data_IF_575697960307
#
_entry.id   IF_575697960307
#
_cell.length_a   1.000
_cell.length_b   1.000
_cell.length_c   1.000
_cell.angle_alpha   90.00
_cell.angle_beta   90.00
_cell.angle_gamma   90.00
#
_symmetry.space_group_name_H-M   'P 1'
#
loop_
_entity.id
_entity.type
_entity.pdbx_description
1 polymer ?
#
# COMPACT_ATOMS: atom_id res chain seq x y z
N UNK A 1 3.85 -21.23 20.25
CA UNK A 1 4.28 -20.76 19.03
C UNK A 1 4.80 -21.59 18.17
N UNK A 2 4.19 -21.02 16.82
CA UNK A 2 4.18 -21.74 15.60
C UNK A 2 4.44 -20.41 14.81
N UNK A 3 5.64 -20.78 14.04
CA UNK A 3 6.49 -19.51 12.90
C UNK A 3 5.91 -20.58 11.57
N UNK A 4 5.14 -20.15 10.71
CA UNK A 4 4.66 -21.03 9.46
C UNK A 4 6.02 -20.24 8.75
N UNK A 5 6.86 -21.36 8.39
CA UNK A 5 8.03 -20.84 7.32
C UNK A 5 7.33 -21.69 6.22
N UNK A 6 7.62 -20.47 5.23
CA UNK A 6 7.12 -21.78 3.69
C UNK A 6 8.38 -21.89 3.10
N UNK A 7 9.22 -23.19 2.99
CA UNK A 7 10.04 -23.73 2.23
C UNK A 7 9.38 -24.24 0.85
N UNK A 8 10.45 -23.91 -0.04
CA UNK A 8 10.07 -25.07 -1.58
C UNK A 8 11.46 -24.94 -1.67
N UNK A 9 12.19 -26.01 -2.02
CA UNK A 9 13.02 -26.79 -2.65
C UNK A 9 13.15 -27.14 -3.85
N UNK A 10 13.86 -26.75 -4.85
CA UNK A 10 14.96 -27.60 -5.62
C UNK A 10 15.23 -27.05 -6.71
N UNK A 11 17.09 -27.37 -6.81
CA UNK A 11 17.77 -26.22 -7.77
C UNK A 11 17.37 -27.23 -9.25
N UNK A 12 18.17 -26.67 -10.45
CA UNK A 12 19.27 -26.75 -10.79
C UNK A 12 20.06 -25.74 -11.46
N UNK A 13 21.24 -25.78 -11.04
CA UNK A 13 22.86 -25.07 -11.47
C UNK A 13 22.60 -24.92 -13.23
N UNK A 14 22.81 -23.95 -13.56
CA UNK A 14 23.29 -23.61 -14.79
C UNK A 14 23.45 -21.86 -14.88
N UNK A 15 24.76 -21.56 -13.84
CA UNK A 15 25.30 -20.37 -15.03
C UNK A 15 25.63 -20.09 -16.21
N UNK A 16 25.13 -19.78 -17.19
CA UNK A 16 26.21 -18.87 -18.19
C UNK A 16 25.32 -17.80 -18.41
N UNK A 17 25.79 -16.51 -18.30
CA UNK A 17 25.87 -15.40 -19.08
C UNK A 17 25.13 -15.39 -20.29
N UNK A 18 23.30 -14.91 -20.17
CA UNK A 18 23.83 -13.88 -21.57
C UNK A 18 22.12 -13.23 -21.31
N UNK A 19 22.32 -11.26 -21.80
CA UNK A 19 21.90 -10.23 -21.20
C UNK A 19 20.50 -10.09 -22.48
N UNK A 20 19.77 -9.69 -21.93
CA UNK A 20 18.30 -9.12 -22.77
C UNK A 20 17.43 -9.97 -23.52
N UNK A 21 16.19 -10.45 -22.96
CA UNK A 21 15.10 -10.07 -23.93
C UNK A 21 14.19 -9.26 -23.31
N UNK A 22 13.72 -8.22 -23.82
CA UNK A 22 12.58 -7.40 -23.18
C UNK A 22 12.10 -7.59 -24.72
N UNK A 23 10.78 -8.08 -24.74
CA UNK A 23 9.91 -8.19 -26.15
C UNK A 23 8.38 -7.72 -25.41
N UNK A 24 8.22 -6.72 -25.84
CA UNK A 24 6.80 -6.55 -26.54
C UNK A 24 6.71 -4.73 -26.94
N UNK A 25 6.58 -5.22 -28.27
CA UNK A 25 5.56 -4.60 -29.36
C UNK A 25 5.23 -3.33 -29.19
N UNK A 26 6.27 -2.33 -30.37
CA UNK A 26 5.18 -1.10 -31.09
C UNK A 26 4.80 0.09 -30.78
N UNK A 27 5.82 0.68 -30.49
CA UNK A 27 5.27 2.33 -31.33
C UNK A 27 6.56 2.94 -30.87
N UNK A 28 6.80 3.19 -32.62
CA UNK A 28 8.04 3.98 -32.63
C UNK A 28 8.29 5.13 -32.21
N UNK A 29 9.19 5.57 -30.77
CA UNK A 29 9.84 6.53 -30.78
C UNK A 29 11.14 6.09 -30.92
N UNK A 30 12.04 6.81 -31.88
CA UNK A 30 13.40 6.41 -31.88
C UNK A 30 14.19 7.53 -30.68
N UNK A 31 14.62 6.48 -29.38
CA UNK A 31 15.31 7.23 -28.51
C UNK A 31 16.79 7.65 -29.32
N UNK A 32 17.60 8.46 -29.58
CA UNK A 32 19.02 7.73 -30.00
C UNK A 32 19.34 7.18 -28.96
N UNK A 33 20.19 5.66 -28.86
CA UNK A 33 20.74 4.81 -28.05
C UNK A 33 22.09 5.69 -27.91
N UNK A 34 22.42 6.77 -28.01
CA UNK A 34 24.03 7.66 -28.00
C UNK A 34 24.84 6.27 -26.93
N UNK A 35 25.47 5.54 -26.83
CA UNK A 35 26.42 4.75 -26.76
C UNK A 35 27.67 5.73 -26.80
N UNK A 36 27.66 6.18 -25.45
CA UNK A 36 29.01 6.92 -24.81
C UNK A 36 29.40 5.69 -24.01
N UNK A 37 30.42 5.42 -24.36
CA UNK A 37 31.49 4.69 -22.93
C UNK A 37 31.87 5.14 -22.12
N UNK A 38 31.49 6.51 -21.27
CA UNK A 38 32.21 6.93 -20.22
C UNK A 38 31.88 5.92 -18.88
N UNK A 39 33.31 6.15 -18.54
CA UNK A 39 33.44 5.47 -17.25
C UNK A 39 32.69 6.24 -16.25
N UNK A 40 31.27 5.76 -16.19
CA UNK A 40 30.85 6.53 -15.03
C UNK A 40 31.15 6.20 -13.88
N UNK A 41 31.32 7.08 -13.50
CA UNK A 41 32.15 7.32 -11.95
C UNK A 41 31.20 6.45 -10.92
N UNK A 42 31.92 5.75 -9.77
CA UNK A 42 30.79 5.08 -9.16
C UNK A 42 29.95 6.09 -8.26
N UNK A 43 30.13 7.65 -8.25
CA UNK A 43 29.40 8.93 -7.99
C UNK A 43 28.30 8.94 -8.94
N UNK A 44 28.21 8.50 -10.34
CA UNK A 44 27.26 8.70 -11.30
C UNK A 44 26.28 6.93 -11.26
N UNK A 45 26.92 6.28 -10.76
CA UNK A 45 26.19 5.01 -10.42
C UNK A 45 25.06 5.19 -9.36
N UNK A 46 26.01 5.35 -8.09
CA UNK A 46 25.25 5.55 -6.88
C UNK A 46 23.67 6.80 -6.72
N UNK A 47 24.31 7.66 -7.76
CA UNK A 47 22.98 8.89 -7.84
C UNK A 47 22.15 8.04 -8.50
N UNK A 48 22.54 7.30 -9.97
CA UNK A 48 21.04 6.84 -10.46
C UNK A 48 19.88 5.87 -9.55
N UNK A 49 21.05 5.16 -9.09
CA UNK A 49 20.75 3.79 -7.82
C UNK A 49 19.63 4.62 -6.87
N UNK A 50 20.26 6.09 -6.43
CA UNK A 50 19.38 6.56 -5.16
C UNK A 50 18.32 6.96 -6.11
N UNK A 51 18.27 7.70 -7.39
CA UNK A 51 16.63 7.76 -7.97
C UNK A 51 16.09 7.24 -8.44
N UNK A 52 16.54 5.97 -8.69
CA UNK A 52 15.17 4.60 -8.67
C UNK A 52 14.43 4.20 -7.28
N UNK A 53 15.58 3.84 -6.12
CA UNK A 53 14.93 3.86 -4.99
C UNK A 53 13.59 4.98 -4.22
N UNK A 54 14.46 6.10 -5.04
CA UNK A 54 12.93 6.97 -4.70
C UNK A 54 11.92 7.18 -5.29
N UNK A 55 12.10 6.83 -6.49
CA UNK A 55 10.85 6.63 -7.45
C UNK A 55 10.17 5.58 -7.08
N UNK A 56 10.98 4.00 -6.68
CA UNK A 56 10.16 2.93 -6.23
C UNK A 56 9.26 3.15 -4.76
N UNK A 57 9.86 4.12 -4.06
CA UNK A 57 9.77 4.46 -2.87
C UNK A 57 8.26 5.48 -2.88
N UNK A 58 8.38 6.31 -3.84
CA UNK A 58 7.03 6.87 -4.18
C UNK A 58 6.31 6.24 -4.85
N UNK A 59 6.43 5.44 -5.63
CA UNK A 59 5.24 4.53 -6.20
C UNK A 59 4.28 3.84 -5.30
N UNK A 60 5.77 3.06 -4.43
CA UNK A 60 4.99 1.99 -3.56
C UNK A 60 3.71 3.19 -2.48
N UNK A 61 4.78 4.09 -1.78
CA UNK A 61 4.17 5.15 -0.75
C UNK A 61 2.65 5.32 -1.23
N UNK A 62 2.64 5.73 -3.18
CA UNK A 62 1.21 5.97 -3.16
C UNK A 62 0.18 5.00 -3.75
N UNK A 63 0.87 3.94 -3.56
CA UNK A 63 -0.20 2.82 -4.09
C UNK A 63 -0.74 2.34 -2.19
N UNK A 64 0.05 2.06 -1.45
CA UNK A 64 -0.52 1.90 0.30
C UNK A 64 -1.30 3.17 0.74
N UNK A 65 -1.01 4.20 -0.07
CA UNK A 65 -1.88 5.73 0.37
C UNK A 65 -3.11 4.70 -0.12
N UNK A 66 -3.25 4.69 -1.14
CA UNK A 66 -4.92 4.50 -2.08
C UNK A 66 -4.99 2.96 -1.60
N UNK A 67 -4.70 1.87 -1.20
CA UNK A 67 -5.00 0.69 -0.64
C UNK A 67 -5.81 1.17 0.81
N UNK A 68 -4.96 1.99 1.36
CA UNK A 68 -5.74 2.72 2.87
C UNK A 68 -6.99 3.35 2.79
N UNK A 69 -7.04 4.15 1.78
CA UNK A 69 -8.00 5.07 1.81
C UNK A 69 -9.31 3.97 1.24
N UNK A 70 -8.83 2.94 0.14
CA UNK A 70 -10.21 2.22 0.13
C UNK A 70 -10.41 1.28 1.32
N UNK A 71 -9.86 0.64 2.13
CA UNK A 71 -9.78 -0.21 3.04
C UNK A 71 -10.72 0.64 4.14
N UNK A 72 -10.29 1.89 4.17
CA UNK A 72 -11.12 3.26 5.44
C UNK A 72 -12.54 3.27 4.37
N UNK A 73 -12.60 3.31 3.48
CA UNK A 73 -13.77 4.08 2.68
C UNK A 73 -15.00 2.47 2.47
N UNK A 74 -14.48 1.53 2.34
CA UNK A 74 -15.24 -0.10 2.84
C UNK A 74 -15.57 -0.05 4.25
N UNK A 75 -14.53 -0.20 4.97
CA UNK A 75 -14.91 0.25 6.90
C UNK A 75 -16.11 1.15 6.68
N UNK A 76 -16.11 2.04 6.69
CA UNK A 76 -17.13 3.38 7.11
C UNK A 76 -17.97 3.12 6.46
N UNK A 77 -18.48 2.74 5.23
CA UNK A 77 -19.49 1.59 4.43
C UNK A 77 -19.91 0.68 5.26
N UNK A 78 -19.18 -0.39 5.92
CA UNK A 78 -19.95 -1.44 6.33
C UNK A 78 -20.34 -0.92 7.65
N UNK A 79 -19.69 0.03 8.33
CA UNK A 79 -20.03 0.67 9.76
C UNK A 79 -22.00 1.71 9.65
N UNK A 80 -21.58 2.06 8.32
CA UNK A 80 -22.91 2.97 8.28
C UNK A 80 -24.29 2.25 7.81
N UNK A 81 -23.92 0.98 7.46
CA UNK A 81 -24.71 -0.54 7.22
C UNK A 81 -25.30 -0.98 8.02
N UNK A 82 -24.26 -1.25 9.18
CA UNK A 82 -24.75 -1.73 10.52
C UNK A 82 -25.68 -0.78 11.40
N UNK A 83 -24.96 0.50 11.50
CA UNK A 83 -26.11 1.28 12.25
C UNK A 83 -27.51 1.96 11.03
N UNK A 84 -27.30 2.01 10.07
CA UNK A 84 -28.57 1.86 9.06
C UNK A 84 -29.83 0.46 9.94
N UNK A 85 -29.39 -0.61 9.78
CA UNK A 85 -29.94 -2.02 10.42
C UNK A 85 -30.14 -1.89 11.15
N UNK A 86 -29.18 -1.10 12.67
CA UNK A 86 -29.97 -1.42 14.08
C UNK A 86 -31.08 -0.10 14.36
N UNK A 87 -31.08 0.87 13.44
CA UNK A 87 -31.98 1.85 13.57
C UNK A 87 -33.17 1.13 12.85
N UNK A 88 -33.35 1.15 11.72
CA UNK A 88 -34.19 0.06 11.52
C UNK A 88 -35.30 -1.29 12.43
N UNK A 89 -34.17 -1.10 12.97
CA UNK A 89 -34.30 -2.85 13.74
C UNK A 89 -35.61 -2.56 15.03
N UNK A 90 -34.37 -1.26 16.09
CA UNK A 90 -35.14 -0.39 17.11
C UNK A 90 -36.53 -0.07 16.70
N UNK A 91 -36.58 0.66 15.46
CA UNK A 91 -37.82 1.25 14.74
C UNK A 91 -39.11 0.30 14.38
N UNK A 92 -38.79 -0.76 14.43
CA UNK A 92 -39.49 -1.89 14.03
C UNK A 92 -40.16 -3.22 15.21
N UNK A 93 -38.70 -2.75 16.12
CA UNK A 93 -38.71 -3.86 17.64
C UNK A 93 -40.07 -4.81 17.15
N UNK A 94 -41.38 -3.87 17.81
CA UNK A 94 -42.86 -4.10 18.15
C UNK A 94 -43.68 -4.86 17.10
N UNK A 95 -43.11 -4.64 16.15
CA UNK A 95 -43.39 -5.76 14.25
C UNK A 95 -42.97 -6.90 14.35
N UNK A 96 -42.07 -7.48 14.99
CA UNK A 96 -41.51 -8.84 15.00
C UNK A 96 -42.15 -10.21 15.25
N UNK A 97 -42.31 -11.06 14.57
CA UNK A 97 -42.68 -12.21 15.20
C UNK A 97 -40.86 -12.98 15.69
N UNK A 98 -41.10 -14.26 16.46
CA UNK A 98 -39.70 -14.57 17.35
C UNK A 98 -39.09 -14.82 16.01
N UNK A 99 -39.58 -15.68 15.04
CA UNK A 99 -38.59 -16.58 13.35
C UNK A 99 -38.07 -14.94 12.77
N UNK A 100 -38.72 -13.87 12.68
CA UNK A 100 -38.32 -12.62 11.93
C UNK A 100 -37.18 -12.04 12.79
N UNK A 101 -37.16 -11.89 13.96
CA UNK A 101 -36.46 -11.15 15.09
C UNK A 101 -35.13 -12.00 14.85
N UNK A 102 -34.96 -13.55 15.26
CA UNK A 102 -34.34 -13.96 14.85
C UNK A 102 -33.09 -14.28 13.16
N UNK A 103 -33.91 -13.96 13.00
CA UNK A 103 -33.45 -13.96 10.69
C UNK A 103 -32.75 -12.18 10.89
N UNK A 104 -33.90 -11.21 11.30
CA UNK A 104 -32.89 -10.09 11.71
C UNK A 104 -31.26 -10.31 12.41
N UNK A 105 -31.80 -10.88 13.99
CA UNK A 105 -30.37 -11.13 14.62
C UNK A 105 -29.08 -11.55 14.25
N UNK A 106 -29.56 -12.69 12.93
CA UNK A 106 -28.26 -13.52 11.97
C UNK A 106 -27.82 -12.51 10.91
N UNK A 107 -28.29 -11.40 10.42
CA UNK A 107 -28.34 -10.37 9.38
C UNK A 107 -26.99 -9.57 9.86
N UNK A 108 -27.82 -8.87 11.50
CA UNK A 108 -26.35 -8.20 12.47
C UNK A 108 -25.29 -8.90 13.11
N UNK A 109 -25.68 -9.90 13.43
CA UNK A 109 -24.00 -10.94 13.53
C UNK A 109 -23.17 -10.44 12.52
N UNK A 110 -24.22 -10.85 10.89
CA UNK A 110 -23.23 -10.70 9.85
C UNK A 110 -22.59 -9.81 9.54
N UNK A 111 -22.89 -8.38 9.72
CA UNK A 111 -22.78 -6.90 9.45
C UNK A 111 -21.74 -7.11 10.14
N UNK A 112 -21.90 -7.37 11.89
CA UNK A 112 -20.78 -6.97 12.75
C UNK A 112 -19.98 -7.61 12.36
N UNK A 113 -19.37 -9.04 11.93
CA UNK A 113 -18.48 -9.94 11.22
C UNK A 113 -17.84 -9.26 9.75
N UNK A 114 -18.33 -8.43 9.11
CA UNK A 114 -17.91 -7.63 8.02
C UNK A 114 -17.47 -6.73 8.52
N UNK A 115 -17.71 -5.89 9.38
CA UNK A 115 -16.78 -4.54 10.27
C UNK A 115 -15.89 -4.96 10.78
N UNK A 116 -15.45 -6.17 11.38
CA UNK A 116 -14.22 -6.50 12.21
C UNK A 116 -13.40 -7.04 11.29
N UNK A 117 -14.04 -7.81 10.09
CA UNK A 117 -12.37 -8.34 8.83
C UNK A 117 -12.56 -7.00 7.82
N UNK A 118 -12.92 -6.02 7.97
CA UNK A 118 -12.90 -4.41 7.24
C UNK A 118 -12.11 -3.41 8.20
N UNK A 119 -12.02 -3.96 9.10
CA UNK A 119 -11.22 -3.25 9.99
C UNK A 119 -9.82 -4.12 10.36
N UNK A 120 -9.72 -5.63 9.86
CA UNK A 120 -8.48 -5.91 10.13
C UNK A 120 -7.94 -5.31 8.85
N UNK A 121 -7.99 -5.35 7.31
CA UNK A 121 -8.12 -4.95 6.43
C UNK A 121 -7.09 -3.69 6.51
N UNK A 122 -8.34 -2.47 7.18
CA UNK A 122 -7.81 -1.24 7.44
C UNK A 122 -5.72 -1.45 8.46
N UNK A 123 -6.03 -2.21 9.04
CA UNK A 123 -4.93 -2.03 9.84
C UNK A 123 -3.63 -2.86 9.50
N UNK A 124 -3.63 -3.80 8.32
CA UNK A 124 -2.53 -4.02 7.60
C UNK A 124 -2.82 -3.21 7.06
N UNK A 125 -3.33 -2.44 5.55
CA UNK A 125 -2.93 -1.44 4.86
C UNK A 125 -2.09 -0.39 5.35
N UNK A 126 -2.61 0.10 6.36
CA UNK A 126 -1.71 1.10 8.05
C UNK A 126 -0.34 1.07 7.94
N UNK A 127 -0.20 -0.37 8.21
CA UNK A 127 1.12 -1.25 8.46
C UNK A 127 2.24 -0.39 7.31
N UNK A 128 1.28 -1.65 6.11
CA UNK A 128 2.11 -1.17 4.79
C UNK A 128 2.42 0.27 4.27
N UNK A 129 1.31 1.13 4.70
CA UNK A 129 1.47 2.65 4.36
C UNK A 129 2.77 3.53 5.36
N UNK A 130 2.92 2.94 6.83
CA UNK A 130 3.66 3.27 7.63
C UNK A 130 5.56 3.03 7.15
N UNK A 131 5.17 1.76 6.64
CA UNK A 131 6.59 1.15 6.43
C UNK A 131 7.10 2.17 4.61
N UNK A 132 5.92 1.96 3.66
CA UNK A 132 6.04 2.91 2.72
C UNK A 132 6.50 4.52 2.81
N UNK A 133 6.08 4.95 4.38
CA UNK A 133 6.82 6.41 4.45
C UNK A 133 7.96 6.38 5.12
N UNK A 134 8.46 4.93 5.84
CA UNK A 134 9.89 5.47 6.14
C UNK A 134 10.66 4.88 5.35
N UNK A 135 10.38 4.14 3.93
CA UNK A 135 10.77 3.82 2.63
C UNK A 135 11.01 4.91 2.30
N UNK A 136 10.27 5.98 2.24
CA UNK A 136 10.31 6.99 1.52
C UNK A 136 11.34 8.39 1.89
N UNK A 137 11.78 8.20 3.29
CA UNK A 137 12.53 8.76 4.08
C UNK A 137 13.79 8.54 4.03
N UNK A 138 14.20 7.34 4.36
CA UNK A 138 15.47 6.56 4.08
C UNK A 138 16.23 6.83 2.42
N UNK A 139 14.73 6.42 1.43
CA UNK A 139 15.06 7.14 -0.38
C UNK A 139 15.74 8.48 -0.46
N UNK A 140 15.16 9.14 0.69
CA UNK A 140 15.07 10.88 0.56
C UNK A 140 16.89 11.40 0.89
N UNK A 141 16.83 10.58 2.05
CA UNK A 141 18.60 10.92 2.45
C UNK A 141 19.41 10.41 2.09
N UNK A 142 19.03 8.69 1.25
CA UNK A 142 20.39 8.30 -0.20
C UNK A 142 20.18 9.01 -0.88
N UNK A 143 19.27 9.70 -1.67
CA UNK A 143 19.54 10.61 -2.69
C UNK A 143 19.78 11.71 -2.37
N UNK A 144 19.59 12.33 -1.05
CA UNK A 144 20.37 13.89 -0.73
C UNK A 144 21.88 13.46 -0.34
N UNK A 145 22.52 12.07 -0.11
CA UNK A 145 23.70 11.62 0.33
C UNK A 145 24.36 11.19 -1.05
N UNK A 146 23.65 11.13 -2.01
CA UNK A 146 23.84 11.38 -3.21
C UNK A 146 23.93 12.35 -3.93
N UNK A 147 23.76 13.72 -3.69
CA UNK A 147 24.00 14.82 -4.35
C UNK A 147 22.69 15.24 -4.73
N UNK A 148 21.59 14.99 -4.55
CA UNK A 148 20.48 14.96 -5.60
C UNK A 148 19.75 15.73 -4.51
N UNK A 149 20.20 17.15 -4.78
CA UNK A 149 19.49 18.35 -3.82
C UNK A 149 17.83 18.39 -4.25
N UNK A 150 17.33 17.91 -5.18
CA UNK A 150 16.10 18.03 -5.69
C UNK A 150 14.50 17.29 -4.42
N UNK A 151 15.30 16.27 -3.90
CA UNK A 151 14.36 15.27 -3.83
C UNK A 151 13.83 16.00 -2.01
N UNK A 152 14.89 17.04 -1.40
CA UNK A 152 14.37 17.33 0.23
C UNK A 152 12.85 18.08 0.13
N UNK A 153 12.29 18.32 -1.01
CA UNK A 153 10.94 19.31 -1.13
C UNK A 153 9.97 18.27 -1.01
N UNK A 154 10.04 16.86 -1.41
CA UNK A 154 9.25 16.01 -1.17
C UNK A 154 9.07 14.76 -0.29
N UNK A 155 10.50 14.60 0.85
CA UNK A 155 10.61 14.81 2.09
C UNK A 155 9.41 15.67 2.97
N UNK A 156 9.67 16.83 2.87
CA UNK A 156 8.84 17.41 3.70
C UNK A 156 7.53 17.64 3.75
N UNK A 157 6.61 17.78 2.39
CA UNK A 157 5.27 16.98 2.03
C UNK A 157 4.95 15.86 2.35
N UNK A 158 5.51 14.71 2.87
CA UNK A 158 5.61 13.50 2.93
C UNK A 158 5.05 13.67 4.51
N UNK A 159 5.84 14.34 5.84
CA UNK A 159 6.05 14.50 6.91
C UNK A 159 4.66 15.11 7.32
N UNK A 160 3.83 15.89 5.96
CA UNK A 160 2.56 16.92 6.69
C UNK A 160 1.16 16.02 6.10
N UNK A 161 1.72 15.41 5.13
CA UNK A 161 0.60 14.38 5.09
C UNK A 161 -0.33 13.12 6.09
N UNK A 162 1.93 13.06 6.73
CA UNK A 162 1.44 11.81 7.64
C UNK A 162 0.58 12.19 9.32
N UNK A 163 0.87 13.21 9.55
CA UNK A 163 0.19 13.89 10.80
C UNK A 163 -1.22 13.30 10.60
N UNK A 164 -1.53 13.91 9.31
CA UNK A 164 -3.21 13.85 9.40
C UNK A 164 -3.84 12.70 9.02
N UNK A 165 -3.16 11.41 8.00
CA UNK A 165 -3.56 10.56 7.82
C UNK A 165 -3.47 9.42 9.49
N UNK A 166 -2.72 9.73 10.03
CA UNK A 166 -2.30 8.72 11.37
C UNK A 166 -3.47 9.48 12.31
N UNK A 167 -4.15 10.60 12.30
CA UNK A 167 -4.80 11.37 13.23
C UNK A 167 -6.25 10.73 12.82
N UNK A 168 -6.53 10.71 11.20
CA UNK A 168 -7.60 10.13 10.60
C UNK A 168 -7.99 8.70 11.23
N UNK A 169 -6.72 7.77 11.63
CA UNK A 169 -6.67 6.70 11.74
C UNK A 169 -7.28 5.96 13.48
N UNK A 170 -6.43 7.24 13.75
CA UNK A 170 -6.58 7.06 15.45
C UNK A 170 -7.84 7.53 16.02
N UNK A 171 -8.30 8.14 15.22
CA UNK A 171 -9.53 9.11 16.00
C UNK A 171 -11.03 8.50 15.37
N UNK A 172 -11.13 7.69 14.58
CA UNK A 172 -12.20 6.62 13.71
C UNK A 172 -11.88 5.22 13.70
#
# INVERSE_FOLDING_TARGET
MSRSSCQSSLLPTLLRNNWMTLSVTGALCAVPFIQKPENLSHEDLVRRASSLVTDSANTYLSQTTLALLDSLSGYIKAINSLVSLHKRYVGSINRFTSVEEDAIWQVILRHRQEVIDRRKDCKQFESCWMTAINLSELAAEAAFNAGSFHFLEQAAFNAGSFHFLHFLVNTF
#
